data_IF_499573855406
#
_entry.id   IF_499573855406
#
_cell.length_a   1.000
_cell.length_b   1.000
_cell.length_c   1.000
_cell.angle_alpha   90.00
_cell.angle_beta   90.00
_cell.angle_gamma   90.00
#
_symmetry.space_group_name_H-M   'P 1'
#
loop_
_entity.id
_entity.type
_entity.pdbx_description
1 polymer ?
#
# COMPACT_ATOMS: atom_id res chain seq x y z
N UNK A 1 3.97 -6.94 16.69
CA UNK A 1 3.99 -8.26 16.36
C UNK A 1 3.45 -8.82 17.97
N UNK A 2 1.90 -9.52 17.39
CA UNK A 2 1.46 -10.12 18.57
C UNK A 2 1.75 -10.95 19.63
N UNK A 3 2.44 -10.55 20.91
CA UNK A 3 2.75 -11.85 21.79
C UNK A 3 1.65 -13.10 21.95
N UNK A 4 2.44 -14.25 21.60
CA UNK A 4 1.22 -15.32 21.88
C UNK A 4 0.85 -15.03 23.54
N UNK A 5 1.54 -14.39 24.17
CA UNK A 5 1.16 -14.56 26.12
C UNK A 5 -0.36 -13.49 25.45
N UNK A 6 -0.20 -12.54 24.93
CA UNK A 6 -1.31 -11.68 24.58
C UNK A 6 -2.51 -12.06 24.06
N UNK A 7 -2.51 -13.25 24.01
CA UNK A 7 -3.32 -14.00 22.70
C UNK A 7 -4.07 -15.14 23.88
N UNK A 8 -3.03 -15.65 24.59
CA UNK A 8 -3.69 -16.42 25.30
C UNK A 8 -4.35 -16.04 26.75
N UNK A 9 -3.78 -14.80 27.46
CA UNK A 9 -4.51 -14.09 27.92
C UNK A 9 -5.74 -13.47 27.19
N UNK A 10 -6.21 -13.07 26.57
CA UNK A 10 -7.42 -12.64 26.08
C UNK A 10 -8.20 -13.26 25.68
N UNK A 11 -7.88 -14.97 25.14
CA UNK A 11 -8.80 -16.09 25.04
C UNK A 11 -8.94 -16.59 26.18
N UNK A 12 -8.31 -16.29 27.15
CA UNK A 12 -8.04 -17.42 28.40
C UNK A 12 -8.46 -18.76 27.97
N UNK A 13 -7.12 -19.11 27.27
CA UNK A 13 -6.24 -20.50 26.73
C UNK A 13 -5.98 -20.91 27.78
N UNK A 14 -5.86 -22.31 28.02
CA UNK A 14 -5.00 -22.87 29.25
C UNK A 14 -3.47 -23.11 28.28
N UNK A 15 -2.22 -22.34 29.11
CA UNK A 15 -1.16 -22.27 28.20
C UNK A 15 -0.29 -23.77 28.15
N UNK A 16 -0.44 -24.68 28.97
CA UNK A 16 -0.17 -25.64 28.62
C UNK A 16 -1.05 -26.69 27.41
N UNK A 17 -2.58 -26.08 26.67
CA UNK A 17 -2.95 -26.57 25.35
C UNK A 17 -2.76 -25.59 24.24
N UNK A 18 -1.85 -24.91 24.20
CA UNK A 18 -1.32 -24.27 23.15
C UNK A 18 -0.31 -25.03 22.04
N UNK A 19 -0.90 -24.83 21.29
CA UNK A 19 0.00 -25.52 20.13
C UNK A 19 0.17 -23.58 19.02
N UNK A 20 1.52 -23.32 19.01
CA UNK A 20 1.90 -22.55 18.38
C UNK A 20 2.52 -22.84 17.01
N UNK A 21 2.12 -22.69 15.49
CA UNK A 21 2.40 -23.34 14.47
C UNK A 21 2.77 -21.92 13.33
N UNK A 22 3.76 -21.64 13.17
CA UNK A 22 4.67 -20.28 12.89
C UNK A 22 5.08 -20.71 11.30
N UNK A 23 4.79 -20.79 10.52
CA UNK A 23 5.62 -20.54 9.16
C UNK A 23 6.71 -19.62 9.32
N UNK A 24 8.07 -20.19 9.60
CA UNK A 24 9.47 -19.51 9.75
C UNK A 24 9.66 -18.21 8.29
N UNK A 25 9.48 -18.84 7.17
CA UNK A 25 9.41 -18.94 5.94
C UNK A 25 8.90 -17.34 5.40
N UNK A 26 9.82 -16.45 5.87
CA UNK A 26 9.54 -14.59 5.32
C UNK A 26 10.37 -14.42 4.50
N UNK A 27 11.21 -15.80 3.84
CA UNK A 27 12.00 -15.61 2.58
C UNK A 27 11.79 -15.67 1.44
N UNK A 28 10.40 -15.21 1.53
CA UNK A 28 9.34 -15.07 -0.06
C UNK A 28 10.73 -14.33 -1.24
N UNK A 29 11.51 -15.33 -1.96
CA UNK A 29 12.67 -14.60 -2.94
C UNK A 29 11.96 -13.80 -4.02
N UNK A 30 11.11 -13.48 -4.49
CA UNK A 30 10.69 -12.76 -5.55
C UNK A 30 10.48 -10.80 -5.26
N UNK A 31 10.96 -10.77 -3.79
CA UNK A 31 10.67 -9.40 -3.68
C UNK A 31 12.03 -8.80 -3.17
N UNK A 32 12.14 -7.22 -3.96
CA UNK A 32 12.77 -6.64 -3.51
C UNK A 32 12.93 -5.51 -2.89
N UNK A 33 13.54 -5.27 -1.63
CA UNK A 33 13.79 -4.63 -0.51
C UNK A 33 14.30 -3.25 -1.31
N UNK A 34 14.10 -1.61 -1.24
CA UNK A 34 14.87 -0.99 -1.64
C UNK A 34 14.50 0.59 -0.38
N UNK A 35 15.57 1.03 0.28
CA UNK A 35 15.57 2.10 0.73
C UNK A 35 15.99 3.65 0.01
N UNK A 36 15.32 4.80 -0.20
CA UNK A 36 15.88 5.95 -0.60
C UNK A 36 15.16 6.71 0.51
N UNK A 37 16.43 7.97 0.42
CA UNK A 37 16.62 9.15 1.41
C UNK A 37 15.20 9.84 0.82
N UNK A 38 14.06 10.12 1.36
CA UNK A 38 13.02 11.44 0.75
C UNK A 38 13.90 12.64 0.29
N UNK A 39 13.47 13.06 -0.81
CA UNK A 39 14.27 14.73 -1.36
C UNK A 39 13.22 15.73 -0.15
N UNK A 40 13.82 16.88 -0.02
CA UNK A 40 12.77 17.81 0.77
C UNK A 40 12.27 18.50 -0.67
N UNK A 41 13.10 18.92 -1.35
CA UNK A 41 12.36 19.49 -2.68
C UNK A 41 11.52 18.76 -3.27
N UNK A 42 10.19 19.35 -3.50
CA UNK A 42 8.73 19.09 -3.78
C UNK A 42 8.75 18.35 -5.38
N UNK A 43 9.44 18.88 -6.29
CA UNK A 43 9.69 18.40 -7.43
C UNK A 43 10.81 17.78 -7.84
N UNK A 44 11.63 17.60 -7.41
CA UNK A 44 12.57 16.25 -6.73
C UNK A 44 12.43 15.06 -6.65
N UNK A 45 11.50 15.18 -5.85
CA UNK A 45 10.79 13.95 -4.91
C UNK A 45 9.54 13.60 -5.58
N UNK A 46 8.79 14.10 -6.61
CA UNK A 46 7.99 14.05 -7.83
C UNK A 46 8.82 13.29 -9.10
N UNK A 47 9.94 13.69 -9.45
CA UNK A 47 10.67 13.19 -10.29
C UNK A 47 11.51 11.81 -10.12
N UNK A 48 11.78 11.75 -8.53
CA UNK A 48 12.21 9.99 -8.05
C UNK A 48 11.04 9.22 -8.13
N UNK A 49 9.86 9.38 -7.84
CA UNK A 49 8.91 9.10 -8.17
C UNK A 49 8.67 8.60 -9.87
N UNK A 50 8.02 9.03 -10.76
CA UNK A 50 8.15 9.47 -11.70
C UNK A 50 9.56 8.45 -12.43
N UNK A 51 10.84 8.29 -12.26
CA UNK A 51 11.52 7.83 -12.41
C UNK A 51 11.47 6.24 -12.28
N UNK A 52 11.06 5.59 -10.63
CA UNK A 52 10.65 4.66 -10.34
C UNK A 52 9.57 3.88 -11.31
N UNK A 53 8.18 4.46 -11.54
CA UNK A 53 7.14 4.16 -12.15
C UNK A 53 7.16 3.76 -13.60
N UNK A 54 7.92 4.94 -14.19
CA UNK A 54 8.77 4.53 -15.69
C UNK A 54 9.28 3.46 -15.98
N UNK A 55 10.01 2.80 -14.95
CA UNK A 55 10.78 1.44 -15.12
C UNK A 55 10.08 0.32 -14.79
N UNK A 56 8.81 0.77 -14.35
CA UNK A 56 7.60 -0.61 -14.98
C UNK A 56 6.78 -0.59 -15.86
N UNK A 57 7.67 -1.16 -16.83
CA UNK A 57 7.46 -1.22 -18.41
C UNK A 57 5.87 -2.17 -18.33
N UNK A 58 5.45 -2.82 -17.74
CA UNK A 58 4.42 -3.99 -17.81
C UNK A 58 3.73 -4.21 -16.72
N UNK A 59 3.10 -3.70 -15.45
CA UNK A 59 2.63 -4.00 -14.55
C UNK A 59 1.77 -2.77 -13.67
N UNK A 60 0.90 -3.36 -12.72
CA UNK A 60 0.37 -2.07 -11.81
C UNK A 60 1.17 -1.68 -10.63
N UNK A 61 1.03 -0.76 -10.21
CA UNK A 61 1.58 -0.57 -8.90
C UNK A 61 0.56 0.63 -7.63
N UNK A 62 1.15 0.35 -6.58
CA UNK A 62 0.90 1.01 -5.39
C UNK A 62 1.83 1.80 -4.83
N UNK A 63 1.30 3.03 -4.79
CA UNK A 63 1.71 4.31 -3.96
C UNK A 63 1.23 4.57 -2.41
N UNK A 64 1.55 3.99 -1.17
CA UNK A 64 1.15 4.16 -0.28
C UNK A 64 1.51 5.62 0.36
N UNK A 65 0.54 6.52 0.91
CA UNK A 65 0.81 7.78 1.68
C UNK A 65 0.65 7.38 3.17
N UNK A 66 0.81 8.58 3.66
CA UNK A 66 0.41 8.68 5.40
C UNK A 66 -0.72 9.26 5.71
N UNK A 67 -1.36 10.01 4.83
CA UNK A 67 -2.96 10.53 5.04
C UNK A 67 -3.28 10.86 3.99
N UNK A 68 -4.85 10.79 3.60
CA UNK A 68 -5.62 11.21 2.25
C UNK A 68 -5.25 12.63 2.07
N UNK A 69 -5.35 13.32 2.81
CA UNK A 69 -4.31 14.55 2.13
C UNK A 69 -3.29 14.75 1.66
N UNK A 70 -2.35 13.68 2.29
CA UNK A 70 -1.17 13.31 1.13
C UNK A 70 -1.38 12.54 -0.11
N UNK A 71 -2.51 11.63 0.03
CA UNK A 71 -2.59 10.91 -1.80
C UNK A 71 -3.42 12.11 -2.38
N UNK A 72 -4.66 13.03 -1.88
CA UNK A 72 -4.82 14.25 -2.71
C UNK A 72 -3.52 15.27 -2.98
N UNK A 73 -2.79 15.00 -2.51
CA UNK A 73 -1.95 16.46 -3.08
C UNK A 73 -0.84 15.71 -4.08
N UNK A 74 -0.52 14.55 -3.67
CA UNK A 74 -0.19 13.52 -4.68
C UNK A 74 -0.28 13.24 -6.09
N UNK A 75 -1.66 12.75 -5.81
CA UNK A 75 -2.33 12.65 -7.14
C UNK A 75 -2.39 13.98 -8.00
N UNK A 76 -2.77 15.11 -7.17
CA UNK A 76 -2.76 16.44 -8.62
C UNK A 76 -1.76 16.47 -8.37
N UNK A 77 -0.60 16.58 -8.05
CA UNK A 77 0.80 16.76 -8.52
C UNK A 77 1.05 15.88 -9.80
N UNK A 78 0.75 14.18 -9.58
CA UNK A 78 1.22 13.46 -10.75
C UNK A 78 0.41 14.05 -12.04
N UNK A 79 -0.87 14.02 -11.82
CA UNK A 79 -1.97 14.32 -12.62
C UNK A 79 -1.53 15.38 -14.10
N UNK A 80 -0.52 16.47 -13.40
CA UNK A 80 0.14 17.34 -13.88
C UNK A 80 1.36 17.09 -15.25
N UNK A 81 1.73 15.86 -14.80
CA UNK A 81 2.64 15.52 -15.10
C UNK A 81 2.64 13.82 -16.33
N UNK A 82 1.73 12.97 -15.65
CA UNK A 82 1.28 11.84 -16.40
C UNK A 82 -0.33 11.74 -17.00
N UNK A 83 -0.51 10.65 -17.77
CA UNK A 83 -2.02 11.29 -18.27
C UNK A 83 -3.04 10.54 -16.59
N UNK A 84 -4.48 11.29 -16.87
CA UNK A 84 -4.79 11.18 -15.53
C UNK A 84 -6.01 9.66 -15.37
N UNK A 85 -5.86 8.73 -16.90
CA UNK A 85 -6.44 7.55 -16.64
C UNK A 85 -5.51 6.67 -16.17
N UNK A 86 -3.79 6.93 -16.09
CA UNK A 86 -3.23 6.49 -15.70
C UNK A 86 -2.85 5.97 -14.21
N UNK A 87 -3.50 7.31 -13.40
CA UNK A 87 -3.57 7.06 -12.39
C UNK A 87 -4.90 7.08 -11.32
N UNK A 88 -4.98 6.59 -10.37
CA UNK A 88 -6.50 7.36 -9.89
C UNK A 88 -5.67 6.86 -8.17
N UNK A 89 -7.10 7.33 -7.08
CA UNK A 89 -6.62 7.45 -5.69
C UNK A 89 -7.46 6.34 -5.38
N UNK A 90 -7.47 6.09 -3.88
CA UNK A 90 -8.55 4.90 -3.49
C UNK A 90 -8.22 5.28 -1.85
N UNK A 91 -9.20 5.49 -1.41
CA UNK A 91 -8.92 5.41 0.60
C UNK A 91 -10.29 4.86 1.23
N UNK A 92 -10.00 4.01 2.16
CA UNK A 92 -11.92 3.60 3.15
C UNK A 92 -12.73 4.18 2.76
N UNK A 93 -13.05 5.80 2.88
CA UNK A 93 -13.83 6.20 2.95
C UNK A 93 -14.63 6.59 1.03
N UNK A 94 -13.89 6.04 0.53
CA UNK A 94 -14.16 6.22 -1.46
C UNK A 94 -15.10 4.84 -1.49
N UNK A 95 -15.17 3.96 -1.09
CA UNK A 95 -15.75 2.39 -1.32
C UNK A 95 -17.36 3.00 -1.48
N UNK A 96 -18.13 3.80 -0.60
CA UNK A 96 -19.37 4.20 -0.87
C UNK A 96 -19.52 4.25 -2.14
N UNK A 97 -18.92 5.12 -2.86
CA UNK A 97 -19.55 6.14 -3.80
C UNK A 97 -18.88 6.00 -4.97
N UNK A 98 -17.58 4.91 -5.20
CA UNK A 98 -16.31 4.53 -6.69
C UNK A 98 -16.30 3.05 -6.48
N UNK A 99 -16.64 2.44 -7.36
CA UNK A 99 -16.27 1.27 -7.72
C UNK A 99 -14.73 0.77 -7.25
N UNK A 100 -14.55 -0.41 -6.27
CA UNK A 100 -13.95 -0.95 -5.52
C UNK A 100 -12.26 -0.60 -6.79
N UNK A 101 -11.57 0.61 -6.43
CA UNK A 101 -10.68 0.87 -7.13
C UNK A 101 -9.21 -0.26 -7.62
N UNK A 102 -9.41 -0.79 -8.61
CA UNK A 102 -8.22 -1.94 -9.24
C UNK A 102 -9.41 -3.01 -9.30
N UNK A 103 -10.46 -3.23 -8.84
CA UNK A 103 -11.50 -4.80 -8.67
C UNK A 103 -12.37 -4.35 -9.59
N UNK A 104 -12.76 -3.09 -9.93
CA UNK A 104 -14.07 -2.69 -10.59
C UNK A 104 -13.69 -2.96 -12.20
N UNK A 105 -12.28 -3.41 -12.67
CA UNK A 105 -12.09 -4.20 -14.21
C UNK A 105 -11.36 -2.39 -14.74
N UNK A 106 -11.67 -1.49 -14.05
CA UNK A 106 -10.60 -0.20 -14.69
C UNK A 106 -9.17 -0.27 -14.90
N UNK A 107 -8.92 0.42 -15.83
CA UNK A 107 -7.53 0.28 -16.65
C UNK A 107 -6.30 0.91 -15.90
N UNK A 108 -6.49 1.77 -15.08
CA UNK A 108 -5.61 2.14 -14.03
C UNK A 108 -4.36 1.25 -14.03
N UNK A 109 -3.34 1.90 -14.53
CA UNK A 109 -1.43 1.48 -14.01
C UNK A 109 -1.44 1.45 -12.81
N UNK A 110 -1.95 2.71 -12.19
CA UNK A 110 -1.17 3.14 -10.70
C UNK A 110 -2.83 3.84 -10.19
N UNK A 111 -2.43 3.22 -8.20
CA UNK A 111 -3.49 3.55 -7.45
C UNK A 111 -2.63 3.99 -6.18
N UNK A 112 -2.73 5.25 -6.22
CA UNK A 112 -2.62 5.99 -4.93
C UNK A 112 -3.44 5.43 -3.62
N UNK A 113 -2.62 4.94 -2.68
CA UNK A 113 -3.76 4.75 -1.68
C UNK A 113 -3.17 5.58 -0.18
N UNK A 114 -4.64 5.54 0.92
CA UNK A 114 -4.29 5.40 2.51
C UNK A 114 -4.91 4.34 2.89
N UNK A 115 -4.27 3.74 3.78
CA UNK A 115 -4.76 2.54 4.61
C UNK A 115 -4.15 2.87 5.63
N UNK A 116 -5.32 3.32 6.78
CA UNK A 116 -5.03 3.06 8.45
C UNK A 116 -4.59 1.50 8.82
N UNK A 117 -5.32 0.75 8.39
CA UNK A 117 -5.43 -0.77 8.42
C UNK A 117 -6.19 -1.36 7.64
N UNK A 118 -6.51 -1.17 6.23
CA UNK A 118 -7.79 -1.62 5.62
C UNK A 118 -7.79 -2.67 4.47
N UNK A 119 -6.50 -2.33 3.76
CA UNK A 119 -6.34 -3.46 2.64
C UNK A 119 -5.37 -4.60 2.86
N UNK A 120 -4.41 -5.10 3.97
CA UNK A 120 -3.71 -6.04 3.76
C UNK A 120 -4.35 -6.88 4.19
N UNK A 121 -5.60 -6.76 4.94
CA UNK A 121 -6.60 -8.13 5.24
C UNK A 121 -7.28 -8.81 3.97
N UNK A 122 -7.35 -8.82 2.30
CA UNK A 122 -8.06 -9.19 1.30
C UNK A 122 -7.67 -9.55 0.13
N UNK A 123 -5.92 -8.98 0.42
CA UNK A 123 -5.31 -9.57 -1.22
C UNK A 123 -4.30 -11.20 -0.58
#
# INVERSE_FOLDING_TARGET
MVNAQEIVICLNIDHQKLFVFQDKYFGNSTFTYQVQKKKDNKEQFLEDILKITNEIKAGKYIIYCVSIKECENLLMNLQTKVQKEEITMYHGNLVQESGQAGCDGQSAKAIIMFSQNIWANSI
#
